data_IF_488274398778
#
_entry.id   IF_488274398778
#
_cell.length_a   1.000
_cell.length_b   1.000
_cell.length_c   1.000
_cell.angle_alpha   90.00
_cell.angle_beta   90.00
_cell.angle_gamma   90.00
#
_symmetry.space_group_name_H-M   'P 1'
#
loop_
_entity.id
_entity.type
_entity.pdbx_description
1 polymer ?
#
# COMPACT_ATOMS: atom_id res chain seq x y z
N UNK A 1 -27.78 8.32 -8.58
CA UNK A 1 -28.11 7.34 -7.49
C UNK A 1 -27.49 7.45 -5.90
N UNK A 2 -28.34 8.13 -5.11
CA UNK A 2 -27.79 8.24 -3.56
C UNK A 2 -27.09 7.53 -3.20
N UNK A 3 -26.04 7.55 -2.34
CA UNK A 3 -25.38 7.28 -1.41
C UNK A 3 -26.56 7.07 -0.19
N UNK A 4 -26.78 6.14 0.04
CA UNK A 4 -27.63 5.67 1.05
C UNK A 4 -26.23 4.98 2.07
N UNK A 5 -26.19 6.00 2.87
CA UNK A 5 -25.25 5.88 4.06
C UNK A 5 -26.19 4.81 5.02
N UNK A 6 -25.39 3.57 5.47
CA UNK A 6 -25.91 2.71 6.30
C UNK A 6 -25.71 3.19 7.64
N UNK A 7 -26.42 4.61 8.18
CA UNK A 7 -26.88 4.79 9.28
C UNK A 7 -27.45 3.45 9.87
N UNK A 8 -26.86 3.42 10.98
CA UNK A 8 -28.03 2.68 11.76
C UNK A 8 -29.36 2.87 11.70
N UNK A 9 -30.41 2.22 11.68
CA UNK A 9 -31.58 3.23 11.86
C UNK A 9 -31.89 3.41 13.51
N UNK A 10 -32.45 4.69 13.79
CA UNK A 10 -32.14 5.47 15.05
C UNK A 10 -33.07 4.65 16.04
N UNK A 11 -32.59 3.93 16.68
CA UNK A 11 -33.10 3.36 17.96
C UNK A 11 -33.85 4.42 19.05
N UNK A 12 -35.27 3.96 19.30
CA UNK A 12 -35.73 5.13 20.05
C UNK A 12 -34.92 5.52 21.16
N UNK A 13 -35.26 6.97 21.71
CA UNK A 13 -34.42 7.14 23.15
C UNK A 13 -34.04 6.23 23.96
N UNK A 14 -35.51 5.66 24.71
CA UNK A 14 -35.83 4.65 25.60
C UNK A 14 -34.89 3.62 25.24
N UNK A 15 -34.76 3.07 24.16
CA UNK A 15 -33.74 1.85 24.16
C UNK A 15 -32.24 2.13 23.75
N UNK A 16 -31.74 3.41 23.20
CA UNK A 16 -30.55 3.58 23.63
C UNK A 16 -30.22 3.51 25.13
N UNK A 17 -30.98 4.65 25.48
CA UNK A 17 -30.95 4.73 27.06
C UNK A 17 -30.34 3.23 27.88
N UNK A 18 -31.28 2.33 27.41
CA UNK A 18 -31.23 1.02 27.83
C UNK A 18 -30.16 0.02 27.51
N UNK A 19 -29.80 0.29 26.35
CA UNK A 19 -28.10 -0.12 25.94
C UNK A 19 -27.29 0.35 26.40
N UNK A 20 -27.12 1.71 26.64
CA UNK A 20 -26.08 2.17 27.92
C UNK A 20 -25.80 2.32 28.69
N UNK A 21 -26.88 1.52 29.53
CA UNK A 21 -26.78 1.14 30.67
C UNK A 21 -26.69 -0.52 30.60
N UNK A 22 -26.66 -1.27 30.16
CA UNK A 22 -26.25 -2.38 30.07
C UNK A 22 -24.72 -2.75 30.30
N UNK A 23 -24.25 -3.58 30.95
CA UNK A 23 -22.64 -3.84 30.89
C UNK A 23 -22.31 -5.02 29.57
N UNK A 24 -20.85 -5.15 29.38
CA UNK A 24 -20.76 -5.81 28.27
C UNK A 24 -20.89 -7.29 28.52
N UNK A 25 -21.04 -8.12 29.41
CA UNK A 25 -21.88 -9.51 30.07
C UNK A 25 -23.17 -9.51 30.03
N UNK A 26 -24.06 -8.43 30.16
CA UNK A 26 -25.62 -8.53 30.00
C UNK A 26 -25.76 -8.48 28.47
N UNK A 27 -24.49 -7.51 27.67
CA UNK A 27 -24.65 -7.37 26.24
C UNK A 27 -24.31 -8.95 25.80
N UNK A 28 -23.31 -9.64 25.65
CA UNK A 28 -23.03 -10.80 25.68
C UNK A 28 -24.16 -11.89 25.61
N UNK A 29 -24.84 -11.58 27.08
CA UNK A 29 -25.87 -12.78 27.21
C UNK A 29 -27.44 -12.47 26.24
N UNK A 30 -27.49 -11.33 25.98
CA UNK A 30 -28.35 -10.83 25.34
C UNK A 30 -28.26 -11.33 23.56
N UNK A 31 -26.89 -10.94 23.44
CA UNK A 31 -26.63 -11.77 22.04
C UNK A 31 -26.72 -13.14 21.77
N UNK A 32 -26.47 -14.08 22.71
CA UNK A 32 -26.02 -15.55 22.83
C UNK A 32 -27.67 -15.99 22.83
N UNK A 33 -28.63 -15.19 23.68
CA UNK A 33 -30.35 -15.47 23.24
C UNK A 33 -30.70 -15.28 22.31
N UNK A 34 -30.20 -14.02 21.25
CA UNK A 34 -30.97 -13.89 20.24
C UNK A 34 -30.26 -15.03 18.83
N UNK A 35 -28.95 -15.28 19.11
CA UNK A 35 -28.31 -16.38 18.32
C UNK A 35 -29.22 -17.62 19.02
N UNK A 36 -29.24 -18.09 19.76
CA UNK A 36 -30.51 -19.65 19.89
C UNK A 36 -31.79 -19.30 19.87
N UNK A 37 -32.15 -18.27 19.70
CA UNK A 37 -33.64 -17.85 19.03
C UNK A 37 -33.85 -17.82 17.67
N UNK A 38 -32.54 -17.28 17.05
CA UNK A 38 -32.52 -17.49 15.28
C UNK A 38 -32.17 -18.52 14.54
N UNK A 39 -31.75 -19.34 15.41
CA UNK A 39 -31.31 -20.93 15.48
C UNK A 39 -31.70 -22.04 15.52
N UNK A 40 -33.25 -21.79 16.11
CA UNK A 40 -34.59 -22.62 16.34
C UNK A 40 -33.93 -23.32 17.66
N UNK A 41 -33.47 -23.09 18.74
CA UNK A 41 -33.37 -23.57 20.38
C UNK A 41 -34.50 -23.02 21.09
N UNK A 42 -34.65 -24.13 22.12
CA UNK A 42 -35.34 -23.37 23.16
C UNK A 42 -34.75 -22.80 24.03
N UNK A 43 -34.95 -21.45 24.58
CA UNK A 43 -34.30 -20.33 24.57
C UNK A 43 -35.04 -19.89 26.29
N UNK A 44 -36.11 -20.90 26.91
CA UNK A 44 -36.50 -20.48 28.24
C UNK A 44 -35.45 -20.68 29.00
N UNK A 45 -34.92 -22.02 28.81
CA UNK A 45 -33.68 -22.56 30.10
C UNK A 45 -32.80 -21.79 29.97
N UNK A 46 -31.80 -21.26 28.98
CA UNK A 46 -30.79 -19.94 29.11
C UNK A 46 -31.50 -18.87 29.36
N UNK A 47 -32.52 -18.68 29.16
CA UNK A 47 -33.20 -17.13 29.90
C UNK A 47 -33.02 -17.74 31.21
N UNK A 48 -33.79 -18.08 32.41
CA UNK A 48 -33.82 -18.51 33.75
C UNK A 48 -32.87 -18.63 34.41
N UNK A 49 -31.71 -19.44 33.68
CA UNK A 49 -30.09 -19.28 34.11
C UNK A 49 -29.90 -17.94 34.21
N UNK A 50 -30.29 -17.03 33.34
CA UNK A 50 -29.25 -15.91 33.63
C UNK A 50 -30.20 -14.57 33.85
N UNK A 51 -31.54 -15.23 34.15
CA UNK A 51 -32.65 -13.61 34.39
C UNK A 51 -32.03 -12.99 36.21
N UNK A 52 -31.51 -13.71 36.46
CA UNK A 52 -31.10 -12.74 38.02
C UNK A 52 -29.66 -11.80 37.54
N UNK A 53 -29.63 -11.56 36.64
CA UNK A 53 -28.44 -10.64 35.62
C UNK A 53 -28.75 -9.87 35.18
N UNK A 54 -30.35 -9.58 35.02
CA UNK A 54 -31.02 -8.63 34.46
C UNK A 54 -32.78 -8.18 35.36
N UNK A 55 -32.28 -7.23 36.41
CA UNK A 55 -33.27 -6.50 37.18
C UNK A 55 -34.23 -5.94 36.36
N UNK A 56 -35.81 -7.04 36.67
CA UNK A 56 -36.71 -6.17 36.13
C UNK A 56 -37.19 -5.55 34.70
N UNK A 57 -36.68 -6.50 34.02
CA UNK A 57 -36.92 -6.36 32.92
C UNK A 57 -37.70 -7.32 32.05
N UNK A 58 -38.80 -6.72 31.11
CA UNK A 58 -40.38 -7.17 30.94
C UNK A 58 -39.62 -8.18 29.42
N UNK A 59 -40.23 -9.45 29.39
CA UNK A 59 -40.11 -10.02 28.11
C UNK A 59 -39.77 -9.32 26.62
N UNK A 60 -40.84 -8.56 26.59
CA UNK A 60 -40.84 -8.01 25.18
C UNK A 60 -39.29 -6.42 25.10
N UNK A 61 -38.95 -6.37 26.48
CA UNK A 61 -37.98 -5.48 26.58
C UNK A 61 -36.79 -6.42 26.00
N UNK A 62 -36.78 -7.55 26.85
CA UNK A 62 -35.87 -7.94 26.77
C UNK A 62 -35.25 -8.49 25.01
N UNK A 63 -36.68 -8.51 24.43
CA UNK A 63 -36.52 -9.72 23.32
C UNK A 63 -36.03 -8.00 22.09
N UNK A 64 -36.36 -7.30 22.44
CA UNK A 64 -36.21 -5.80 21.78
C UNK A 64 -34.36 -5.38 21.93
N UNK A 65 -34.39 -5.52 23.16
CA UNK A 65 -32.91 -5.40 23.34
C UNK A 65 -31.99 -6.85 22.96
N UNK A 66 -32.41 -7.82 22.96
CA UNK A 66 -31.83 -8.92 22.16
C UNK A 66 -31.53 -8.77 20.66
N UNK A 67 -32.41 -8.03 20.24
CA UNK A 67 -32.28 -7.78 18.68
C UNK A 67 -31.40 -6.78 17.98
N UNK A 68 -31.63 -5.73 18.99
CA UNK A 68 -30.79 -4.64 18.72
C UNK A 68 -29.34 -4.43 19.31
N UNK A 69 -28.95 -5.93 20.38
CA UNK A 69 -27.89 -6.17 20.68
C UNK A 69 -27.36 -6.79 19.40
N UNK A 70 -28.08 -7.72 18.97
CA UNK A 70 -27.42 -8.85 17.76
C UNK A 70 -27.56 -8.03 16.48
N UNK A 71 -28.26 -7.59 16.05
CA UNK A 71 -28.26 -6.41 14.63
C UNK A 71 -27.36 -5.36 14.96
N UNK A 72 -26.70 -4.61 16.27
CA UNK A 72 -25.70 -3.63 16.16
C UNK A 72 -24.21 -4.58 16.98
N UNK A 73 -24.29 -5.43 17.28
CA UNK A 73 -23.13 -6.65 17.44
C UNK A 73 -22.53 -6.96 16.13
N UNK A 74 -22.33 -6.47 15.52
CA UNK A 74 -21.27 -6.82 14.59
C UNK A 74 -19.98 -7.26 16.00
N UNK A 75 -19.69 -8.47 15.87
CA UNK A 75 -19.05 -9.16 16.41
C UNK A 75 -17.61 -8.60 16.46
N UNK A 76 -16.57 -7.36 17.39
CA UNK A 76 -15.77 -7.50 16.82
C UNK A 76 -14.72 -8.64 17.42
N UNK A 77 -15.26 -9.37 16.30
CA UNK A 77 -14.44 -10.55 16.51
C UNK A 77 -13.23 -9.77 15.45
N UNK A 78 -12.16 -9.51 16.33
CA UNK A 78 -10.77 -9.29 15.50
C UNK A 78 -10.61 -10.61 15.60
N UNK A 79 -10.01 -11.59 14.21
CA UNK A 79 -9.59 -12.39 14.35
C UNK A 79 -8.08 -12.52 14.73
N UNK A 80 -7.44 -13.16 15.59
CA UNK A 80 -6.25 -12.96 16.32
C UNK A 80 -5.10 -12.52 15.38
N UNK A 81 -3.99 -11.94 15.20
CA UNK A 81 -3.19 -11.89 14.65
C UNK A 81 -2.46 -12.81 13.69
N UNK A 82 -2.01 -12.85 12.41
CA UNK A 82 -1.99 -13.82 11.76
C UNK A 82 -2.44 -15.31 11.70
N UNK A 83 -3.62 -15.50 12.17
CA UNK A 83 -4.68 -16.50 12.09
C UNK A 83 -5.44 -17.07 10.89
N UNK A 84 -5.67 -17.70 10.56
CA UNK A 84 -6.14 -18.59 8.70
C UNK A 84 -7.24 -17.67 8.39
N UNK A 85 -8.32 -17.41 9.42
CA UNK A 85 -9.58 -16.58 9.56
C UNK A 85 -9.29 -15.40 8.89
N UNK A 86 -8.20 -14.56 9.60
CA UNK A 86 -7.81 -13.47 9.20
C UNK A 86 -7.15 -13.11 7.80
N UNK A 87 -6.31 -14.31 7.79
CA UNK A 87 -5.84 -14.31 6.19
C UNK A 87 -6.37 -14.39 4.94
N UNK A 88 -8.02 -15.17 5.14
CA UNK A 88 -9.01 -15.55 4.55
C UNK A 88 -9.54 -14.38 4.19
N UNK A 89 -9.83 -13.61 5.42
CA UNK A 89 -10.71 -12.51 5.15
C UNK A 89 -10.05 -11.29 4.57
N UNK A 90 -8.50 -11.29 4.63
CA UNK A 90 -8.15 -10.09 4.12
C UNK A 90 -7.71 -10.84 2.77
N UNK A 91 -7.73 -11.99 2.33
CA UNK A 91 -7.68 -12.14 0.58
C UNK A 91 -9.00 -11.81 -0.05
N UNK A 92 -10.32 -11.79 0.66
CA UNK A 92 -11.64 -11.64 0.45
C UNK A 92 -11.84 -10.15 0.21
N UNK A 93 -10.67 -9.03 1.36
CA UNK A 93 -10.96 -8.47 0.58
C UNK A 93 -10.08 -7.58 -0.40
N UNK A 94 -8.63 -8.14 -0.74
CA UNK A 94 -7.95 -7.42 -2.03
C UNK A 94 -8.43 -8.49 -3.05
N UNK A 95 -9.21 -9.21 -2.77
CA UNK A 95 -9.94 -9.62 -4.61
C UNK A 95 -11.02 -8.90 -4.61
N UNK A 96 -11.72 -8.42 -4.11
CA UNK A 96 -12.50 -7.20 -4.12
C UNK A 96 -12.33 -5.68 -4.29
N UNK A 97 -10.89 -5.88 -3.75
CA UNK A 97 -10.53 -4.59 -4.30
C UNK A 97 -10.23 -4.63 -5.37
N UNK A 98 -9.38 -5.85 -6.18
CA UNK A 98 -9.39 -6.12 -7.16
C UNK A 98 -10.28 -6.12 -8.61
N UNK A 99 -11.48 -6.41 -8.28
CA UNK A 99 -13.06 -6.09 -8.97
C UNK A 99 -13.27 -5.49 -8.92
N UNK A 100 -12.77 -4.48 -7.73
CA UNK A 100 -13.30 -3.13 -8.33
C UNK A 100 -12.38 -2.13 -9.38
N UNK A 101 -10.70 -2.44 -8.70
CA UNK A 101 -10.21 -1.94 -10.02
C UNK A 101 -10.24 -2.42 -11.06
N UNK A 102 -10.33 -3.70 -11.53
CA UNK A 102 -10.75 -4.58 -13.19
C UNK A 102 -11.84 -3.29 -13.43
N UNK A 103 -13.35 -3.46 -12.72
CA UNK A 103 -14.69 -2.71 -13.35
C UNK A 103 -13.80 -0.83 -13.90
N UNK A 104 -13.34 -0.45 -12.76
CA UNK A 104 -13.25 0.38 -12.82
C UNK A 104 -12.02 0.93 -14.28
N UNK A 105 -11.23 -0.20 -14.22
CA UNK A 105 -10.35 0.57 -15.89
C UNK A 105 -11.03 -0.08 -16.62
N UNK A 106 -12.01 -1.27 -16.96
CA UNK A 106 -13.00 -1.48 -17.98
C UNK A 106 -14.49 -0.32 -18.64
N UNK A 107 -14.27 0.22 -17.17
CA UNK A 107 -14.92 1.86 -17.49
C UNK A 107 -14.24 2.87 -18.03
N UNK A 108 -12.98 2.78 -17.60
CA UNK A 108 -11.80 3.55 -18.28
C UNK A 108 -11.61 3.43 -19.73
N UNK A 109 -11.59 1.98 -19.54
CA UNK A 109 -11.16 2.05 -21.49
C UNK A 109 -12.60 2.41 -22.12
N UNK A 110 -13.43 1.79 -21.63
CA UNK A 110 -15.16 2.37 -22.39
C UNK A 110 -15.05 3.52 -22.96
N UNK A 111 -14.59 4.46 -21.29
CA UNK A 111 -14.78 5.86 -21.91
C UNK A 111 -13.54 6.54 -22.90
N UNK A 112 -12.46 5.53 -22.60
CA UNK A 112 -11.19 6.19 -23.40
C UNK A 112 -11.83 5.66 -25.26
N UNK A 113 -12.50 4.74 -24.86
CA UNK A 113 -13.11 4.14 -26.29
C UNK A 113 -13.94 5.61 -27.47
N UNK A 114 -14.16 6.26 -26.21
CA UNK A 114 -15.33 7.57 -26.46
C UNK A 114 -14.83 8.91 -26.80
N UNK A 115 -13.00 8.34 -26.24
CA UNK A 115 -12.41 9.44 -26.69
C UNK A 115 -11.32 10.71 -28.15
N UNK A 116 -12.46 10.59 -28.50
CA UNK A 116 -12.57 11.91 -29.56
C UNK A 116 -12.87 13.22 -29.29
N UNK A 117 -13.53 13.65 -28.10
CA UNK A 117 -13.66 15.12 -27.26
C UNK A 117 -13.09 15.70 -26.19
N UNK A 118 -12.16 15.17 -25.75
CA UNK A 118 -11.50 15.65 -24.21
C UNK A 118 -10.65 16.42 -24.20
N UNK A 119 -9.39 15.64 -25.00
CA UNK A 119 -8.03 16.84 -25.30
C UNK A 119 -8.49 18.14 -25.71
N UNK A 120 -9.43 18.67 -26.20
CA UNK A 120 -10.06 19.70 -26.54
C UNK A 120 -10.55 20.97 -25.20
N UNK A 121 -10.42 20.11 -24.29
CA UNK A 121 -11.32 20.44 -22.98
C UNK A 121 -9.86 21.07 -21.75
N UNK A 122 -9.15 19.69 -21.95
CA UNK A 122 -7.93 19.69 -21.35
C UNK A 122 -6.92 21.15 -21.98
N UNK A 123 -6.58 21.23 -23.20
CA UNK A 123 -5.69 22.76 -23.63
C UNK A 123 -6.48 23.86 -23.12
N UNK A 124 -8.07 24.03 -23.27
CA UNK A 124 -8.81 25.14 -22.52
C UNK A 124 -8.45 25.34 -21.52
N UNK A 125 -8.56 24.25 -20.47
CA UNK A 125 -8.04 24.31 -18.76
C UNK A 125 -7.12 25.05 -18.48
N UNK A 126 -5.73 23.95 -19.02
CA UNK A 126 -4.27 24.33 -18.53
C UNK A 126 -4.08 25.44 -19.56
N UNK A 127 -4.77 25.85 -20.47
CA UNK A 127 -4.19 27.60 -21.22
C UNK A 127 -4.56 28.65 -20.12
N UNK A 128 -6.07 28.29 -20.10
CA UNK A 128 -6.87 29.78 -19.02
C UNK A 128 -6.20 29.78 -17.41
N UNK A 129 -5.73 28.61 -16.82
CA UNK A 129 -5.49 28.35 -15.90
C UNK A 129 -3.61 28.64 -15.53
N UNK A 130 -2.94 28.63 -16.22
CA UNK A 130 -1.10 29.02 -16.76
C UNK A 130 -1.17 30.18 -16.45
N UNK A 131 -1.95 31.34 -16.78
CA UNK A 131 -1.72 32.75 -16.32
C UNK A 131 -1.44 33.07 -15.01
N UNK A 132 -2.53 32.39 -14.56
CA UNK A 132 -3.01 32.93 -12.72
C UNK A 132 -2.05 31.79 -11.79
N UNK A 133 -1.46 30.48 -12.45
CA UNK A 133 -0.41 30.61 -11.28
C UNK A 133 0.88 30.76 -11.94
N UNK A 134 1.38 31.38 -12.93
CA UNK A 134 2.30 32.27 -13.09
C UNK A 134 2.47 33.62 -12.20
N UNK A 135 1.33 33.94 -11.81
CA UNK A 135 1.42 35.32 -11.47
C UNK A 135 1.01 35.52 -9.77
N UNK A 136 0.30 34.20 -9.30
CA UNK A 136 0.98 33.79 -7.93
C UNK A 136 1.78 33.43 -6.90
N UNK A 137 2.63 32.95 -7.63
CA UNK A 137 4.00 31.74 -7.14
C UNK A 137 5.58 32.66 -7.82
N UNK A 138 6.14 33.07 -6.52
CA UNK A 138 7.21 32.79 -6.71
C UNK A 138 8.07 31.47 -6.10
N UNK A 139 8.73 30.89 -7.19
CA UNK A 139 9.30 29.79 -6.81
C UNK A 139 10.24 29.31 -5.68
N UNK A 140 10.57 30.29 -5.42
CA UNK A 140 11.58 30.21 -3.92
C UNK A 140 10.61 30.62 -2.82
N UNK A 141 9.26 31.30 -3.03
CA UNK A 141 8.95 31.80 -1.73
C UNK A 141 7.86 30.44 -1.73
N UNK A 142 7.02 29.77 -2.74
CA UNK A 142 6.07 29.18 -2.66
C UNK A 142 7.15 27.89 -1.94
N UNK A 143 8.36 27.20 -2.78
CA UNK A 143 8.90 26.21 -1.81
C UNK A 143 8.93 26.41 -0.83
N UNK A 144 9.35 27.25 0.19
CA UNK A 144 9.15 27.63 1.86
C UNK A 144 7.87 27.69 2.12
N UNK A 145 6.72 28.29 1.35
CA UNK A 145 5.53 27.86 2.19
C UNK A 145 4.98 26.46 2.11
N UNK A 146 5.22 25.40 0.87
CA UNK A 146 5.27 24.70 0.78
C UNK A 146 5.39 23.69 2.12
N UNK A 147 7.08 23.66 2.41
CA UNK A 147 7.42 23.33 3.50
C UNK A 147 6.79 23.67 4.66
N UNK A 148 6.46 24.48 5.15
CA UNK A 148 6.14 25.00 6.48
C UNK A 148 4.59 24.42 6.68
N UNK A 149 3.56 24.54 5.12
CA UNK A 149 2.38 23.47 5.26
C UNK A 149 2.64 22.05 5.37
N UNK A 150 3.96 21.72 4.25
CA UNK A 150 4.31 19.77 4.74
C UNK A 150 4.50 19.51 6.38
N UNK A 151 5.48 20.75 7.43
CA UNK A 151 5.62 20.69 8.94
C UNK A 151 3.95 21.23 9.62
N UNK A 152 3.55 21.82 8.98
CA UNK A 152 2.09 22.16 9.71
C UNK A 152 1.09 20.55 9.64
N UNK A 153 1.03 19.56 8.53
CA UNK A 153 0.65 18.61 8.14
C UNK A 153 1.11 17.86 8.95
N UNK A 154 2.01 17.46 9.17
CA UNK A 154 2.34 16.57 10.30
C UNK A 154 2.45 16.43 11.26
N UNK A 155 2.43 17.81 11.96
CA UNK A 155 2.61 18.89 13.59
C UNK A 155 0.47 18.53 13.73
N UNK A 156 0.29 18.93 13.07
CA UNK A 156 -0.92 18.96 13.12
C UNK A 156 -2.34 17.97 12.54
N UNK A 157 -1.98 17.09 11.77
CA UNK A 157 -2.16 15.92 11.22
C UNK A 157 -2.34 14.83 12.65
N UNK A 158 -1.45 14.97 13.11
CA UNK A 158 -1.26 13.99 14.49
C UNK A 158 -2.59 14.35 15.58
N UNK A 159 -3.30 15.58 15.38
CA UNK A 159 -4.34 15.52 16.34
C UNK A 159 -5.92 14.67 16.03
N UNK A 160 -5.45 14.51 14.70
CA UNK A 160 -6.75 13.79 13.96
C UNK A 160 -7.26 12.54 14.79
N UNK A 161 -8.39 12.43 15.18
CA UNK A 161 -8.85 11.14 15.62
C UNK A 161 -8.79 10.23 14.25
N UNK A 162 -9.45 10.19 13.55
CA UNK A 162 -10.23 9.23 11.90
C UNK A 162 -8.67 8.95 11.60
N UNK A 163 -8.54 8.12 11.55
CA UNK A 163 -7.21 7.02 11.04
C UNK A 163 -7.08 7.64 9.66
N UNK A 164 -7.80 7.43 8.52
CA UNK A 164 -7.60 7.51 7.05
C UNK A 164 -7.48 8.78 7.02
N UNK A 165 -8.01 10.03 7.63
CA UNK A 165 -7.86 11.26 7.29
C UNK A 165 -6.52 11.80 8.01
N UNK A 166 -5.83 11.42 8.96
CA UNK A 166 -5.02 11.65 10.02
C UNK A 166 -3.57 10.85 8.67
N UNK A 167 -3.92 9.71 8.00
CA UNK A 167 -3.01 9.18 7.18
C UNK A 167 -2.96 9.95 5.99
N UNK A 168 -4.20 10.45 5.36
CA UNK A 168 -3.78 10.92 4.06
C UNK A 168 -3.10 12.54 4.25
N UNK A 169 -3.45 13.35 5.81
CA UNK A 169 -2.88 14.36 5.98
C UNK A 169 -1.03 14.51 6.53
N UNK A 170 -1.00 13.53 6.85
CA UNK A 170 0.52 13.21 7.44
C UNK A 170 1.37 12.70 6.05
N UNK A 171 1.16 11.84 5.24
CA UNK A 171 1.80 11.78 4.07
C UNK A 171 1.82 12.35 3.10
N UNK A 172 0.58 13.25 2.94
CA UNK A 172 0.67 14.76 2.02
C UNK A 172 1.79 15.80 2.51
N UNK A 173 1.73 15.95 4.21
CA UNK A 173 3.02 16.23 4.72
C UNK A 173 4.33 15.90 4.22
N UNK A 174 4.54 14.62 4.65
CA UNK A 174 5.97 14.40 4.35
C UNK A 174 6.10 14.06 3.06
N UNK A 175 5.25 14.23 1.95
CA UNK A 175 5.83 14.19 0.57
C UNK A 175 6.29 16.05 0.45
N UNK A 176 5.37 16.36 1.19
CA UNK A 176 5.84 18.42 0.96
C UNK A 176 7.34 18.53 1.62
N UNK A 177 7.22 17.87 2.46
CA UNK A 177 9.12 17.58 2.95
C UNK A 177 9.82 17.16 2.14
N UNK A 178 9.69 15.75 1.74
CA UNK A 178 10.54 15.70 0.94
C UNK A 178 10.56 16.38 -0.24
N UNK A 179 9.81 16.43 -0.69
CA UNK A 179 10.29 17.42 -2.21
C UNK A 179 10.55 18.93 -2.06
N UNK A 180 10.30 19.79 -1.16
CA UNK A 180 10.62 20.97 -0.76
C UNK A 180 11.96 20.62 -0.26
N UNK A 181 12.38 20.55 0.78
CA UNK A 181 13.50 19.82 1.49
C UNK A 181 14.70 19.69 -0.16
N UNK A 182 14.17 18.93 -0.57
CA UNK A 182 15.39 18.01 -1.50
C UNK A 182 15.09 19.34 -2.71
N UNK A 183 14.21 20.44 -3.10
CA UNK A 183 14.06 21.38 -4.20
C UNK A 183 15.02 22.23 -3.46
N UNK A 184 15.09 22.80 -2.12
CA UNK A 184 16.11 23.69 -1.25
C UNK A 184 17.19 23.67 -1.62
N UNK A 185 18.00 22.16 -1.37
CA UNK A 185 19.36 21.91 -1.40
C UNK A 185 19.75 21.27 -2.37
N UNK A 186 18.75 21.20 -3.74
CA UNK A 186 19.53 21.08 -4.58
C UNK A 186 19.92 22.38 -5.83
N UNK A 187 19.09 23.64 -5.20
CA UNK A 187 18.82 25.00 -5.56
C UNK A 187 17.49 24.61 -7.12
N UNK A 188 16.97 23.98 -7.29
CA UNK A 188 15.98 24.06 -8.56
C UNK A 188 14.88 23.68 -7.84
N UNK A 189 13.75 25.08 -8.36
CA UNK A 189 12.54 24.96 -7.53
C UNK A 189 11.20 24.12 -8.60
N UNK A 190 12.22 23.48 -9.98
CA UNK A 190 11.56 23.05 -11.15
C UNK A 190 11.43 21.60 -11.09
N UNK A 191 10.44 20.90 -10.78
CA UNK A 191 10.12 19.90 -10.81
C UNK A 191 10.95 18.94 -11.83
N UNK A 192 10.82 18.52 -13.06
CA UNK A 192 11.37 18.21 -14.12
C UNK A 192 13.31 18.51 -14.10
N UNK A 193 13.25 19.41 -13.49
CA UNK A 193 15.20 20.43 -13.37
C UNK A 193 15.58 19.90 -12.21
N UNK A 194 14.68 19.62 -11.23
CA UNK A 194 15.73 18.93 -10.22
C UNK A 194 15.63 17.28 -9.99
N UNK A 195 15.09 16.61 -10.69
CA UNK A 195 15.19 15.38 -10.74
C UNK A 195 16.11 15.04 -11.67
N UNK A 196 16.71 15.25 -13.25
CA UNK A 196 17.63 16.22 -13.98
C UNK A 196 18.97 15.86 -13.34
N UNK A 197 18.65 16.98 -12.44
CA UNK A 197 19.87 18.07 -11.48
C UNK A 197 19.94 16.50 -10.35
N UNK A 198 19.19 16.18 -9.63
CA UNK A 198 19.71 14.93 -8.78
C UNK A 198 20.29 13.49 -9.51
N UNK A 199 19.84 13.24 -10.79
CA UNK A 199 20.48 12.25 -11.06
C UNK A 199 22.17 12.58 -11.43
N UNK A 200 22.15 13.96 -12.02
CA UNK A 200 23.60 14.35 -12.39
C UNK A 200 24.42 14.43 -11.31
N UNK A 201 23.92 15.10 -9.96
CA UNK A 201 24.63 14.89 -8.72
C UNK A 201 24.79 13.72 -8.18
N UNK A 202 23.42 12.98 -8.07
CA UNK A 202 23.85 11.80 -7.24
C UNK A 202 24.88 10.68 -8.07
N UNK A 203 24.91 10.58 -9.90
CA UNK A 203 25.91 10.02 -10.50
C UNK A 203 27.00 10.51 -10.44
N UNK A 204 27.58 11.99 -10.09
CA UNK A 204 28.81 12.94 -10.24
C UNK A 204 29.56 12.20 -9.42
N UNK A 205 31.35 13.15 -10.05
CA UNK A 205 32.18 12.81 -9.63
C UNK A 205 32.58 12.76 -7.52
N UNK A 206 31.51 13.80 -7.09
CA UNK A 206 31.69 14.09 -5.85
C UNK A 206 30.40 13.60 -4.87
N UNK A 207 31.37 12.40 -4.04
CA UNK A 207 30.10 12.07 -3.08
C UNK A 207 29.10 12.72 -2.43
N UNK A 208 30.05 13.92 -1.69
CA UNK A 208 29.21 14.95 -1.19
C UNK A 208 28.04 15.71 -1.31
N UNK A 209 27.99 15.23 -2.49
CA UNK A 209 26.68 16.24 -3.43
C UNK A 209 25.09 15.54 -3.06
N UNK A 210 25.67 14.11 -3.53
CA UNK A 210 24.59 13.04 -2.66
C UNK A 210 24.06 12.81 -1.75
N UNK A 211 24.48 13.56 -0.87
CA UNK A 211 24.45 13.14 0.47
C UNK A 211 23.55 14.57 1.34
N UNK A 212 24.19 15.67 1.02
CA UNK A 212 23.51 16.59 0.41
C UNK A 212 21.50 16.75 0.15
N UNK A 213 21.85 16.31 -1.11
CA UNK A 213 20.62 16.08 -2.05
C UNK A 213 19.48 14.78 -1.50
N UNK A 214 20.00 13.81 -0.89
CA UNK A 214 19.32 12.81 -0.82
C UNK A 214 19.43 12.12 0.82
N UNK A 215 20.31 12.09 1.62
CA UNK A 215 20.46 11.79 2.99
C UNK A 215 19.89 12.69 3.68
N UNK A 216 19.55 14.15 3.08
CA UNK A 216 19.54 14.88 4.37
C UNK A 216 17.80 15.04 4.79
N UNK A 217 17.29 14.74 2.85
CA UNK A 217 15.51 14.91 3.12
C UNK A 217 15.23 13.76 3.65
N UNK A 218 16.22 12.35 3.61
CA UNK A 218 15.55 11.13 4.11
C UNK A 218 15.65 11.65 5.49
N UNK A 219 16.46 11.90 6.41
CA UNK A 219 16.99 12.19 7.92
C UNK A 219 15.63 13.38 8.04
N UNK A 220 15.05 13.99 7.74
CA UNK A 220 14.15 15.29 7.72
C UNK A 220 13.01 14.31 7.87
N UNK A 221 12.61 13.18 6.61
CA UNK A 221 11.49 12.45 6.98
C UNK A 221 11.56 11.16 7.60
N UNK A 222 12.36 10.96 8.52
CA UNK A 222 12.83 9.87 9.29
C UNK A 222 12.46 10.71 10.80
N UNK A 223 12.92 11.54 10.81
CA UNK A 223 12.90 11.93 12.12
C UNK A 223 11.31 12.61 12.22
N UNK A 224 10.10 13.34 11.19
CA UNK A 224 9.25 13.36 11.17
C UNK A 224 8.49 12.00 11.63
N UNK A 225 8.51 10.69 11.21
CA UNK A 225 8.05 9.83 11.16
C UNK A 225 7.81 9.61 12.52
N UNK A 226 9.04 9.36 13.00
CA UNK A 226 9.67 9.17 14.93
C UNK A 226 8.61 10.24 15.59
N UNK A 227 8.24 11.41 15.32
CA UNK A 227 7.25 12.00 15.93
C UNK A 227 6.06 11.83 15.93
N UNK A 228 5.81 10.84 14.38
CA UNK A 228 3.85 11.04 14.19
C UNK A 228 4.21 9.52 15.24
N UNK A 229 5.13 8.44 15.63
CA UNK A 229 5.00 6.97 15.92
C UNK A 229 4.82 7.78 17.75
N UNK A 230 5.74 8.70 17.98
CA UNK A 230 6.01 8.99 19.14
C UNK A 230 4.66 9.48 19.35
N UNK A 231 3.76 10.04 18.69
CA UNK A 231 2.24 11.12 19.05
C UNK A 231 1.45 10.07 19.19
N UNK A 232 1.54 9.07 17.83
CA UNK A 232 -0.17 8.21 17.81
C UNK A 232 1.19 6.80 17.74
N UNK A 233 1.24 6.00 18.77
CA UNK A 233 2.01 5.11 18.79
C UNK A 233 1.05 3.87 18.45
N UNK A 234 0.04 3.70 18.53
CA UNK A 234 -1.19 3.06 17.78
C UNK A 234 -1.02 2.69 16.39
N UNK A 235 -0.47 3.20 15.42
CA UNK A 235 -0.41 3.53 14.12
C UNK A 235 0.84 2.92 13.56
N UNK A 236 0.73 1.54 14.02
CA UNK A 236 2.15 0.48 13.46
C UNK A 236 2.84 0.86 12.45
N UNK A 237 1.88 0.95 11.16
CA UNK A 237 2.43 1.20 9.68
C UNK A 237 3.51 2.17 9.55
N UNK A 238 3.64 3.40 10.40
CA UNK A 238 4.58 4.16 10.38
C UNK A 238 6.20 3.53 10.58
N UNK A 239 6.52 2.42 11.39
CA UNK A 239 7.59 1.35 11.33
C UNK A 239 7.95 0.89 10.26
N UNK A 240 6.95 0.89 9.04
CA UNK A 240 7.43 0.40 7.65
C UNK A 240 7.99 1.67 7.01
N UNK A 241 7.42 2.62 7.01
CA UNK A 241 8.20 4.28 6.45
C UNK A 241 9.78 4.61 7.42
N UNK A 242 9.24 4.15 8.44
CA UNK A 242 10.86 5.02 9.26
C UNK A 242 11.73 3.77 8.82
N UNK A 243 11.89 2.42 8.69
CA UNK A 243 13.01 1.79 8.03
C UNK A 243 12.60 1.90 6.62
N UNK A 244 11.91 2.61 5.71
CA UNK A 244 12.01 2.31 4.52
C UNK A 244 13.25 3.94 4.12
N UNK A 245 13.00 5.18 5.01
CA UNK A 245 13.04 6.45 5.26
C UNK A 245 15.01 5.96 5.79
N UNK A 246 15.04 5.79 6.73
CA UNK A 246 16.51 5.40 7.43
C UNK A 246 17.04 4.49 6.10
N UNK A 247 16.93 3.21 5.26
CA UNK A 247 17.57 2.57 4.90
C UNK A 247 17.69 3.31 3.56
N UNK A 248 17.34 4.23 3.16
CA UNK A 248 17.33 5.24 1.32
C UNK A 248 18.58 6.10 2.51
N UNK A 249 19.01 6.46 3.42
CA UNK A 249 19.90 7.32 3.97
C UNK A 249 21.04 6.94 3.92
N UNK A 250 20.99 5.20 4.55
CA UNK A 250 21.93 4.37 4.26
C UNK A 250 22.56 3.79 3.31
N UNK A 251 21.67 3.46 2.33
CA UNK A 251 22.35 3.46 0.71
C UNK A 251 22.65 4.78 -0.09
N UNK A 252 22.33 5.94 0.20
CA UNK A 252 22.90 6.56 -0.35
C UNK A 252 24.56 7.12 0.09
N UNK A 253 25.00 6.36 1.10
CA UNK A 253 26.33 7.11 1.62
C UNK A 253 27.29 6.45 0.76
N UNK A 254 28.65 7.14 0.60
CA UNK A 254 29.66 6.16 -0.23
C UNK A 254 30.21 5.65 -0.50
N UNK A 255 30.09 4.73 0.68
CA UNK A 255 30.69 2.85 0.75
C UNK A 255 29.88 1.99 -0.27
N UNK A 256 29.11 1.93 0.06
CA UNK A 256 27.77 0.94 -1.11
C UNK A 256 27.61 1.54 -2.21
N UNK A 257 28.30 2.68 -2.86
CA UNK A 257 28.51 2.87 -4.21
C UNK A 257 29.80 2.13 -5.01
N UNK A 258 30.64 1.89 -4.09
CA UNK A 258 31.23 1.07 -4.44
C UNK A 258 31.50 0.03 -4.67
N UNK A 259 30.63 -0.80 -3.63
CA UNK A 259 30.32 -2.39 -3.19
C UNK A 259 29.57 -2.38 -4.50
N UNK A 260 28.37 -1.87 -4.68
CA UNK A 260 27.15 -2.02 -5.85
C UNK A 260 27.92 -2.43 -6.84
N UNK A 261 29.41 -1.65 -7.41
CA UNK A 261 29.70 -2.14 -8.69
C UNK A 261 30.48 -2.84 -9.04
N UNK A 262 30.51 -3.82 -7.86
CA UNK A 262 30.81 -5.12 -8.32
C UNK A 262 29.83 -6.46 -8.18
N UNK A 263 28.51 -5.72 -7.21
CA UNK A 263 27.01 -6.56 -6.71
C UNK A 263 26.34 -6.85 -8.05
N UNK A 264 26.50 -5.60 -8.79
CA UNK A 264 25.34 -5.60 -9.58
C UNK A 264 25.35 -6.92 -11.04
N UNK A 265 26.75 -7.24 -10.96
CA UNK A 265 27.13 -8.61 -12.10
C UNK A 265 26.67 -10.16 -11.84
N UNK A 266 26.16 -10.23 -10.04
CA UNK A 266 25.14 -11.25 -10.02
C UNK A 266 23.84 -11.28 -10.53
N UNK A 267 23.41 -10.03 -10.41
CA UNK A 267 21.68 -10.21 -11.39
C UNK A 267 22.05 -9.89 -13.19
N UNK A 268 23.16 -9.03 -13.56
CA UNK A 268 23.27 -9.06 -14.69
C UNK A 268 24.78 -9.94 -15.17
N UNK A 269 24.73 -11.23 -15.15
CA UNK A 269 25.88 -11.98 -15.64
C UNK A 269 26.55 -11.64 -17.28
N UNK A 270 25.53 -11.45 -18.28
CA UNK A 270 25.49 -10.82 -19.39
C UNK A 270 26.16 -9.83 -19.30
N UNK A 271 27.10 -9.29 -19.88
CA UNK A 271 27.76 -8.01 -20.25
C UNK A 271 27.13 -7.28 -21.14
N UNK A 272 26.79 -5.60 -20.97
CA UNK A 272 26.10 -5.12 -22.23
C UNK A 272 26.73 -3.67 -22.06
N UNK A 273 27.28 -3.42 -23.02
CA UNK A 273 28.23 -1.83 -22.90
C UNK A 273 27.30 -0.57 -22.53
N UNK A 274 25.72 -1.08 -23.20
CA UNK A 274 24.19 0.24 -23.29
C UNK A 274 23.59 -0.07 -22.28
N UNK A 275 23.82 -0.48 -21.24
CA UNK A 275 23.23 -0.30 -19.77
C UNK A 275 23.14 0.84 -18.60
N UNK A 276 22.06 1.65 -19.02
CA UNK A 276 22.22 2.85 -18.12
C UNK A 276 22.80 2.65 -16.55
N UNK A 277 23.34 3.58 -15.96
CA UNK A 277 24.02 3.04 -14.95
C UNK A 277 23.07 3.10 -13.33
N UNK A 278 22.00 3.77 -13.78
CA UNK A 278 20.85 3.91 -12.31
C UNK A 278 20.21 2.11 -12.88
N UNK A 279 20.35 1.23 -13.51
CA UNK A 279 20.07 0.14 -13.52
C UNK A 279 21.00 -0.79 -12.74
N UNK A 280 22.01 -0.66 -13.23
CA UNK A 280 23.35 -1.48 -12.83
C UNK A 280 22.85 -0.99 -11.31
N UNK A 281 23.04 0.44 -10.95
CA UNK A 281 23.23 0.00 -9.26
C UNK A 281 21.49 -0.12 -8.98
N UNK A 282 20.39 0.01 -9.16
CA UNK A 282 19.12 -1.09 -8.68
C UNK A 282 19.93 -2.31 -8.67
N UNK A 283 20.26 -2.83 -9.59
CA UNK A 283 20.87 -4.07 -9.22
C UNK A 283 21.63 -4.56 -8.04
N UNK A 284 22.71 -3.70 -8.01
CA UNK A 284 23.53 -4.03 -6.45
C UNK A 284 23.11 -3.51 -5.35
N UNK A 285 21.90 -2.74 -5.42
CA UNK A 285 21.15 -1.95 -3.98
C UNK A 285 20.31 -3.63 -3.56
N UNK A 286 19.92 -3.85 -5.16
CA UNK A 286 18.62 -5.16 -4.36
C UNK A 286 19.52 -6.46 -4.39
N UNK A 287 20.89 -6.20 -4.24
CA UNK A 287 21.76 -8.02 -3.83
C UNK A 287 22.04 -7.23 -2.46
N UNK A 288 22.28 -6.31 -2.27
CA UNK A 288 22.66 -5.91 -0.58
C UNK A 288 21.46 -6.20 -0.04
N UNK A 289 20.10 -5.70 -0.85
CA UNK A 289 19.04 -5.90 0.46
C UNK A 289 18.67 -7.33 0.54
N UNK A 290 18.59 -8.11 -0.38
CA UNK A 290 18.71 -9.45 -0.18
C UNK A 290 19.58 -10.04 0.57
N UNK A 291 21.15 -9.28 0.68
CA UNK A 291 21.67 -10.12 1.80
C UNK A 291 21.66 -9.52 3.31
N UNK A 292 21.17 -8.45 3.29
CA UNK A 292 20.85 -8.45 4.90
C UNK A 292 19.00 -9.18 5.41
N UNK A 293 18.21 -8.91 4.38
CA UNK A 293 16.92 -9.71 4.16
C UNK A 293 17.64 -11.62 5.11
N UNK A 294 18.30 -11.68 3.77
CA UNK A 294 18.61 -12.97 4.89
C UNK A 294 19.23 -13.16 5.92
N UNK A 295 20.45 -12.00 5.84
CA UNK A 295 21.22 -12.13 7.86
C UNK A 295 20.05 -12.04 8.24
N UNK A 296 18.78 -11.03 8.58
CA UNK A 296 17.84 -11.04 9.93
C UNK A 296 16.83 -12.41 9.67
N UNK A 297 16.67 -12.88 8.41
CA UNK A 297 16.02 -13.86 8.75
C UNK A 297 16.75 -15.28 9.35
N UNK A 298 17.94 -15.52 9.02
CA UNK A 298 18.83 -16.14 9.79
C UNK A 298 19.16 -16.34 11.38
N UNK A 299 18.71 -15.11 11.90
CA UNK A 299 18.82 -14.78 13.32
C UNK A 299 17.50 -15.26 14.27
N UNK A 300 16.48 -15.31 13.11
CA UNK A 300 14.92 -15.89 14.19
C UNK A 300 14.22 -15.26 14.60
N UNK A 301 15.08 -13.60 15.42
CA UNK A 301 14.13 -13.05 16.17
C UNK A 301 12.90 -12.55 15.88
N UNK A 302 11.45 -12.43 16.17
CA UNK A 302 11.04 -11.85 16.11
C UNK A 302 10.70 -10.01 15.93
N UNK A 303 11.79 -9.64 17.03
CA UNK A 303 12.08 -8.00 16.51
C UNK A 303 12.11 -7.50 15.49
N UNK A 304 12.87 -8.59 14.33
CA UNK A 304 12.89 -7.90 13.24
C UNK A 304 12.10 -8.12 12.25
N UNK A 305 10.84 -8.79 12.54
CA UNK A 305 9.92 -9.53 11.25
C UNK A 305 9.29 -7.69 10.80
N UNK A 306 9.35 -6.40 11.86
CA UNK A 306 8.74 -5.07 10.95
C UNK A 306 9.74 -5.04 9.96
N UNK A 307 11.07 -5.18 9.86
CA UNK A 307 12.21 -4.66 9.31
C UNK A 307 12.41 -5.65 8.18
N UNK A 308 11.95 -7.09 8.25
CA UNK A 308 12.10 -8.08 7.64
C UNK A 308 10.57 -8.08 6.35
N UNK A 309 9.47 -7.44 6.69
CA UNK A 309 8.72 -7.56 5.93
C UNK A 309 9.00 -6.07 4.76
N UNK A 310 9.31 -5.04 5.92
CA UNK A 310 9.74 -3.55 4.60
C UNK A 310 11.12 -3.96 3.85
N UNK A 311 11.50 -4.66 3.81
CA UNK A 311 12.90 -4.92 3.25
C UNK A 311 12.16 -5.97 2.27
N UNK A 312 11.63 -7.23 2.13
CA UNK A 312 10.78 -7.94 1.55
C UNK A 312 9.86 -6.62 0.40
N UNK A 313 9.44 -5.92 0.70
CA UNK A 313 8.48 -5.20 -0.01
C UNK A 313 9.19 -3.98 -1.00
N UNK A 314 10.56 -3.18 -0.67
CA UNK A 314 11.56 -3.16 -1.00
C UNK A 314 12.03 -4.02 -2.42
N UNK A 315 12.73 -5.27 -2.17
CA UNK A 315 13.15 -6.25 -2.88
C UNK A 315 12.06 -6.47 -4.05
N UNK A 316 11.01 -6.68 -3.64
CA UNK A 316 9.47 -6.71 -4.83
C UNK A 316 9.36 -5.55 -5.65
N UNK A 317 9.57 -4.37 -4.89
CA UNK A 317 9.04 -2.98 -5.78
C UNK A 317 10.79 -3.07 -7.08
N UNK A 318 11.85 -3.37 -6.40
CA UNK A 318 12.77 -3.32 -7.46
C UNK A 318 12.95 -4.79 -8.34
N UNK A 319 12.50 -6.00 -7.78
CA UNK A 319 12.45 -6.85 -8.29
C UNK A 319 11.69 -6.85 -9.98
N UNK A 320 10.51 -6.34 -9.53
CA UNK A 320 9.38 -5.64 -10.42
C UNK A 320 9.88 -4.23 -11.90
N UNK A 321 10.72 -3.51 -10.74
CA UNK A 321 11.18 -2.46 -11.73
C UNK A 321 12.45 -3.01 -12.94
N UNK A 322 12.97 -3.95 -12.14
CA UNK A 322 14.30 -4.64 -13.01
C UNK A 322 13.81 -5.57 -13.78
N UNK A 323 12.98 -6.15 -13.78
CA UNK A 323 11.78 -7.06 -14.39
C UNK A 323 11.44 -6.63 -15.85
N UNK A 324 11.32 -5.35 -15.62
CA UNK A 324 10.66 -4.53 -16.84
C UNK A 324 11.90 -4.93 -18.16
N UNK A 325 11.09 -5.15 -19.18
CA UNK A 325 11.71 -5.12 -20.84
C UNK A 325 12.05 -3.95 -21.20
N UNK A 326 12.07 -2.71 -20.34
CA UNK A 326 12.16 -1.45 -20.85
C UNK A 326 13.64 -1.42 -20.54
N UNK A 327 14.63 -1.93 -19.85
CA UNK A 327 15.88 -1.59 -19.39
C UNK A 327 16.74 -2.76 -20.27
N UNK A 328 16.13 -3.44 -20.71
CA UNK A 328 16.80 -4.01 -22.22
C UNK A 328 16.62 -4.70 -23.76
N UNK A 329 16.23 -3.57 -23.87
CA UNK A 329 16.19 -3.47 -25.31
C UNK A 329 16.84 -4.19 -26.10
N UNK A 330 18.60 -4.21 -26.01
CA UNK A 330 19.38 -4.54 -26.41
C UNK A 330 19.71 -6.31 -26.23
N UNK A 331 19.50 -6.37 -25.26
CA UNK A 331 20.18 -7.76 -24.32
C UNK A 331 19.22 -8.70 -23.68
N UNK A 332 18.62 -9.66 -24.42
CA UNK A 332 17.55 -10.62 -24.20
C UNK A 332 17.66 -11.93 -23.24
N UNK A 333 19.35 -11.84 -22.96
CA UNK A 333 19.68 -12.99 -22.24
C UNK A 333 19.56 -12.68 -21.06
N UNK A 334 19.47 -11.37 -20.49
CA UNK A 334 19.60 -11.02 -18.78
C UNK A 334 18.12 -10.26 -18.58
N UNK A 335 17.19 -9.97 -19.99
CA UNK A 335 16.08 -10.04 -19.37
C UNK A 335 15.32 -11.20 -18.98
N UNK A 336 15.39 -12.56 -19.98
CA UNK A 336 15.07 -13.86 -19.11
C UNK A 336 15.25 -14.37 -17.99
N UNK A 337 17.20 -14.48 -18.11
CA UNK A 337 17.63 -14.59 -16.76
C UNK A 337 17.21 -13.89 -15.28
N UNK A 338 16.81 -12.76 -15.84
CA UNK A 338 16.34 -11.67 -14.33
C UNK A 338 14.59 -11.78 -14.26
N UNK A 339 14.07 -12.72 -15.90
CA UNK A 339 12.06 -13.23 -15.08
C UNK A 339 12.43 -14.35 -14.72
N UNK A 340 13.66 -14.99 -15.08
CA UNK A 340 13.91 -16.36 -14.01
C UNK A 340 13.99 -16.43 -12.27
N UNK A 341 14.78 -15.42 -12.42
CA UNK A 341 14.89 -15.20 -11.20
C UNK A 341 14.07 -14.28 -10.44
N UNK A 342 13.35 -13.59 -10.56
CA UNK A 342 11.94 -12.46 -10.15
C UNK A 342 10.87 -13.37 -9.94
N UNK A 343 10.47 -14.82 -11.29
CA UNK A 343 9.44 -15.91 -10.47
C UNK A 343 10.39 -16.61 -9.65
N UNK A 344 11.39 -17.19 -9.49
CA UNK A 344 12.13 -17.66 -7.76
C UNK A 344 11.69 -16.71 -6.24
N UNK A 345 12.11 -15.76 -6.93
CA UNK A 345 12.06 -14.96 -5.81
C UNK A 345 11.03 -14.63 -5.21
N UNK A 346 9.86 -14.30 -5.80
CA UNK A 346 8.29 -13.98 -5.70
C UNK A 346 7.85 -15.79 -4.90
N UNK A 347 8.33 -16.82 -5.11
CA UNK A 347 7.62 -18.05 -4.99
C UNK A 347 8.42 -18.29 -3.66
N UNK A 348 9.90 -18.07 -3.40
CA UNK A 348 10.37 -18.34 -2.59
C UNK A 348 9.91 -17.40 -1.41
N UNK A 349 9.58 -16.06 -1.69
CA UNK A 349 9.08 -15.24 -0.26
C UNK A 349 7.09 -15.40 -0.11
N UNK A 350 6.72 -15.97 -0.81
CA UNK A 350 5.46 -16.45 -1.14
C UNK A 350 5.57 -17.79 0.64
N UNK A 351 6.16 -18.34 0.11
CA UNK A 351 6.49 -19.72 0.75
C UNK A 351 7.30 -19.37 2.22
N UNK A 352 8.04 -18.59 2.03
CA UNK A 352 8.49 -17.91 3.74
C UNK A 352 7.10 -17.34 3.89
N UNK A 353 6.83 -16.11 3.64
CA UNK A 353 5.18 -15.92 4.44
C UNK A 353 4.58 -16.96 5.14
N UNK A 354 4.13 -17.58 4.42
CA UNK A 354 3.29 -19.22 4.64
C UNK A 354 4.00 -19.98 5.75
N UNK A 355 5.12 -20.22 5.58
CA UNK A 355 5.78 -20.99 6.60
C UNK A 355 5.35 -20.42 8.03
N UNK A 356 6.09 -18.89 8.10
CA UNK A 356 6.30 -18.27 9.47
C UNK A 356 4.60 -17.71 9.96
N UNK A 357 4.09 -17.72 8.58
CA UNK A 357 2.81 -17.26 9.04
C UNK A 357 2.11 -15.70 9.59
N UNK A 358 3.08 -14.50 8.81
CA UNK A 358 3.25 -13.77 8.84
C UNK A 358 2.31 -12.82 7.12
N UNK A 359 1.33 -12.57 7.69
CA UNK A 359 0.41 -11.95 6.84
C UNK A 359 0.82 -11.23 6.05
N UNK A 360 1.63 -9.99 6.47
CA UNK A 360 1.89 -8.82 5.94
C UNK A 360 2.90 -9.30 4.30
N UNK A 361 3.58 -10.33 4.60
CA UNK A 361 4.72 -10.90 3.58
C UNK A 361 3.84 -11.63 2.76
N UNK A 362 2.97 -12.50 3.22
CA UNK A 362 1.93 -13.20 1.95
C UNK A 362 1.29 -12.30 1.13
N UNK A 363 0.92 -11.10 1.31
CA UNK A 363 0.00 -10.24 1.26
C UNK A 363 1.22 -9.51 -0.18
N UNK A 364 2.20 -8.89 0.34
CA UNK A 364 3.36 -8.32 -0.26
C UNK A 364 3.73 -9.10 -1.79
N UNK A 365 3.78 -10.52 -1.60
CA UNK A 365 3.86 -10.90 -2.58
C UNK A 365 2.89 -11.37 -3.66
N UNK A 366 1.53 -11.32 -3.05
CA UNK A 366 0.32 -11.83 -3.72
C UNK A 366 0.35 -10.87 -4.65
N UNK A 367 0.20 -9.64 -3.96
CA UNK A 367 0.07 -8.06 -4.49
C UNK A 367 1.28 -8.48 -6.02
N UNK A 368 2.24 -8.39 -6.04
CA UNK A 368 3.96 -8.50 -6.24
C UNK A 368 3.74 -9.26 -7.43
N UNK A 369 3.16 -10.20 -7.08
CA UNK A 369 3.03 -11.53 -8.52
C UNK A 369 1.99 -10.90 -9.20
N UNK A 370 0.73 -10.33 -8.58
CA UNK A 370 0.49 -9.56 -9.62
C UNK A 370 0.41 -8.86 -10.74
N UNK A 371 0.75 -7.88 -9.88
CA UNK A 371 1.70 -6.61 -10.66
C UNK A 371 2.55 -7.24 -11.57
N UNK A 372 3.56 -8.54 -11.52
CA UNK A 372 4.44 -8.96 -12.00
C UNK A 372 3.72 -9.81 -13.72
N UNK A 373 2.70 -10.37 -13.39
CA UNK A 373 1.91 -10.56 -14.43
C UNK A 373 1.43 -9.43 -15.16
N UNK A 374 0.48 -8.18 -14.49
CA UNK A 374 0.60 -7.12 -15.08
C UNK A 374 1.46 -6.83 -16.38
N UNK A 375 2.43 -6.64 -15.75
CA UNK A 375 3.72 -6.10 -16.60
C UNK A 375 4.06 -6.36 -17.45
N UNK A 376 4.05 -8.38 -17.42
CA UNK A 376 4.67 -9.12 -18.70
C UNK A 376 3.15 -9.21 -19.39
N UNK A 377 1.79 -9.29 -19.55
CA UNK A 377 0.50 -8.84 -20.27
C UNK A 377 1.16 -7.75 -20.99
N UNK A 378 1.39 -6.88 -20.35
CA UNK A 378 1.72 -5.33 -21.53
C UNK A 378 2.77 -5.79 -22.11
N UNK A 379 3.88 -6.06 -21.56
CA UNK A 379 5.30 -6.34 -22.12
C UNK A 379 4.80 -7.41 -23.97
N UNK A 380 3.88 -8.13 -23.31
CA UNK A 380 3.93 -9.90 -24.86
C UNK A 380 2.96 -7.96 -25.87
N UNK A 381 1.83 -7.36 -25.50
CA UNK A 381 1.84 -6.70 -26.57
C UNK A 381 2.68 -5.53 -26.94
N UNK A 382 3.87 -5.43 -26.57
CA UNK A 382 4.72 -4.27 -26.50
C UNK A 382 5.74 -5.32 -27.87
N UNK A 383 5.70 -6.53 -28.56
CA UNK A 383 6.55 -6.97 -29.01
C UNK A 383 5.69 -7.27 -30.67
N UNK A 384 3.90 -6.93 -30.20
CA UNK A 384 3.08 -7.00 -31.65
C UNK A 384 3.09 -5.99 -32.08
N UNK A 385 2.83 -4.77 -31.33
CA UNK A 385 2.36 -3.21 -31.78
C UNK A 385 3.19 -1.82 -30.57
N UNK A 386 3.39 -1.06 -31.71
CA UNK A 386 4.09 0.07 -31.04
C UNK A 386 3.04 0.96 -30.17
N UNK A 387 3.34 0.72 -28.93
CA UNK A 387 2.31 1.73 -27.61
C UNK A 387 1.62 2.64 -27.67
N UNK A 388 2.35 3.52 -29.16
CA UNK A 388 1.69 4.85 -28.38
C UNK A 388 0.62 5.19 -29.98
N UNK A 389 0.39 4.17 -30.80
CA UNK A 389 -0.47 4.13 -32.04
C UNK A 389 -1.80 3.65 -31.83
N UNK A 390 -2.87 4.09 -31.82
CA UNK A 390 -4.19 3.44 -32.48
C UNK A 390 -5.06 3.06 -31.12
N UNK A 391 -5.85 3.45 -31.63
CA UNK A 391 -7.46 2.50 -31.00
C UNK A 391 -7.42 1.47 -30.38
N UNK A 392 -6.65 0.38 -30.22
CA UNK A 392 -6.19 -0.71 -29.72
C UNK A 392 -6.23 -0.22 -28.49
N UNK A 393 -5.27 0.82 -28.03
CA UNK A 393 -5.15 1.00 -26.38
C UNK A 393 -6.36 0.54 -25.88
N UNK A 394 -7.38 1.09 -25.81
CA UNK A 394 -9.00 0.67 -25.12
C UNK A 394 -9.15 -0.78 -25.31
N UNK A 395 -9.11 -1.40 -26.35
CA UNK A 395 -8.85 -2.98 -26.23
C UNK A 395 -8.16 -4.04 -25.46
N UNK A 396 -6.89 -2.84 -25.19
CA UNK A 396 -5.56 -3.65 -24.26
C UNK A 396 -5.55 -3.25 -22.96
N UNK A 397 -6.65 -2.15 -22.55
CA UNK A 397 -6.79 -1.92 -21.23
C UNK A 397 -8.44 -2.51 -20.66
N UNK A 398 -8.95 -3.27 -21.67
CA UNK A 398 -10.29 -4.03 -21.81
C UNK A 398 -9.54 -5.79 -20.94
N UNK A 399 -8.87 -6.55 -21.97
CA UNK A 399 -7.58 -7.17 -21.73
C UNK A 399 -7.43 -7.27 -20.40
N UNK A 400 -6.70 -6.42 -19.81
CA UNK A 400 -6.25 -5.99 -18.69
C UNK A 400 -7.00 -6.12 -17.76
N UNK A 401 -8.49 -5.85 -17.65
CA UNK A 401 -9.49 -5.28 -16.92
C UNK A 401 -10.07 -7.26 -16.36
N UNK A 402 -10.13 -7.43 -17.46
CA UNK A 402 -9.99 -9.52 -17.59
C UNK A 402 -9.26 -10.09 -17.01
N UNK A 403 -7.90 -10.07 -17.47
CA UNK A 403 -6.93 -10.63 -16.26
C UNK A 403 -6.74 -10.16 -15.40
N UNK A 404 -6.82 -8.90 -14.64
CA UNK A 404 -7.01 -9.18 -13.07
C UNK A 404 -8.61 -9.60 -12.39
N UNK A 405 -9.68 -9.41 -13.30
CA UNK A 405 -10.15 -9.98 -12.57
C UNK A 405 -10.48 -12.25 -12.57
N UNK A 406 -9.61 -12.38 -13.43
CA UNK A 406 -9.31 -13.95 -13.32
C UNK A 406 -8.29 -14.09 -12.04
N UNK A 407 -7.20 -13.14 -12.09
CA UNK A 407 -6.35 -12.90 -11.06
C UNK A 407 -7.05 -13.45 -9.86
N UNK A 408 -7.85 -12.33 -9.82
CA UNK A 408 -8.76 -12.09 -8.42
C UNK A 408 -9.38 -13.75 -8.39
N UNK A 409 -9.91 -14.01 -8.78
CA UNK A 409 -11.04 -15.56 -9.22
C UNK A 409 -9.81 -16.93 -8.71
N UNK A 410 -8.95 -16.74 -9.32
CA UNK A 410 -7.94 -17.38 -9.06
C UNK A 410 -7.25 -17.17 -7.44
N UNK A 411 -6.87 -16.21 -7.08
CA UNK A 411 -6.32 -16.26 -5.56
C UNK A 411 -7.70 -16.32 -4.70
N UNK A 412 -8.87 -15.88 -5.01
CA UNK A 412 -10.27 -16.76 -4.67
C UNK A 412 -10.28 -18.29 -4.21
N UNK A 413 -10.23 -18.80 -5.42
CA UNK A 413 -10.33 -20.28 -5.08
C UNK A 413 -9.00 -20.95 -4.90
N UNK A 414 -7.95 -20.61 -4.86
CA UNK A 414 -6.67 -21.19 -4.08
C UNK A 414 -7.03 -20.81 -2.46
N UNK A 415 -7.56 -19.85 -1.85
CA UNK A 415 -7.88 -19.63 -1.04
C UNK A 415 -8.78 -20.29 -0.08
N UNK A 416 -9.63 -20.55 -0.64
CA UNK A 416 -11.15 -21.11 -0.11
C UNK A 416 -10.41 -22.80 -0.25
N UNK A 417 -9.46 -22.92 -1.24
CA UNK A 417 -8.73 -24.82 -0.92
C UNK A 417 -8.04 -24.70 0.21
N UNK A 418 -6.84 -23.53 0.30
CA UNK A 418 -5.93 -23.61 0.99
C UNK A 418 -6.57 -23.25 2.67
N UNK A 419 -7.81 -22.75 2.54
CA UNK A 419 -7.94 -22.07 3.90
C UNK A 419 -9.74 -22.34 4.32
N UNK A 420 -9.99 -22.93 3.47
CA UNK A 420 -11.70 -23.93 3.97
C UNK A 420 -11.64 -24.93 4.43
N UNK A 421 -12.46 -24.77 5.56
CA UNK A 421 -13.30 -25.66 6.18
C UNK A 421 -13.62 -26.42 5.65
#
# INVERSE_FOLDING_TARGET
MCCISTYGKPVSDSIANHLSLLNNKQKTILYEFEVLKNNGFSTDQFWLKHKSQFSGLTNDLRDELAKQVFENSHIEYAPPKDSAVKLWMQTQFLTNWMFYLSAFIAICALVALFRNYWNMLLDVLVKRLAPLFRLLFSPVLLTYELLLVGVACVFYGCTIEEFVLRTVIIHFGLCLLWSQSTAIFVKEYWVKKYFLEIENKFWGVNPWDAIKTICLPAIIITGALLYVLYKVPADTFYNYEIVLSSLTAVYALPFWRVVEKYLHRILFPFQSDQKDRSIKSLGGCTIIALLAVIGLVLQWNPVFYNVIAALISLLLFSFLILSSKFNYRYNFANYYYLQFITILFLGAVFMYGFHIRLSEIVWFSLIAGSIYIMIKYFEIFSFFSDWKRSKAWAWKLLGFAVLLWLLAKAILYVSQNLYGI
#
